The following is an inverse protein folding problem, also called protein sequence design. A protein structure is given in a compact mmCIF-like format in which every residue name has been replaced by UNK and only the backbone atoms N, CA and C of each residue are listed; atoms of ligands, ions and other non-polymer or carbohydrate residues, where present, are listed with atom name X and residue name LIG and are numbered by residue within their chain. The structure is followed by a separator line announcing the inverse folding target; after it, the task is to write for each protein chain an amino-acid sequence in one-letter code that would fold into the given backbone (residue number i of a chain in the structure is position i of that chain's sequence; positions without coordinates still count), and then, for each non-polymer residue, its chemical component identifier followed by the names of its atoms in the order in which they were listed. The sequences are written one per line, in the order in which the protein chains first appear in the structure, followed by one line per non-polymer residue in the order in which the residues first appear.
data_IF_538263776255
#
_entry.id   IF_538263776255
#
_cell.length_a   1.000
_cell.length_b   1.000
_cell.length_c   1.000
_cell.angle_alpha   90.00
_cell.angle_beta   90.00
_cell.angle_gamma   90.00
#
_symmetry.space_group_name_H-M   'P 1'
#
loop_
_entity.id
_entity.type
_entity.pdbx_description
1 polymer ?
#
# COMPACT_ATOMS: atom_id res chain seq x y z
N UNK A 1 -3.35 -3.42 18.79
CA UNK A 1 -3.69 -3.79 17.48
C UNK A 1 -4.54 -4.34 17.01
N UNK A 2 -5.48 -3.61 16.03
CA UNK A 2 -6.53 -4.25 15.38
C UNK A 2 -6.61 -5.83 15.09
N UNK A 3 -6.85 -6.73 15.35
CA UNK A 3 -6.54 -8.13 14.49
C UNK A 3 -6.82 -8.22 13.27
N UNK A 4 -6.57 -8.92 12.49
CA UNK A 4 -6.85 -8.86 10.62
C UNK A 4 -8.80 -9.42 10.84
N UNK A 5 -9.37 -10.15 12.25
CA UNK A 5 -10.47 -10.38 12.11
C UNK A 5 -11.45 -9.06 11.82
N UNK A 6 -11.21 -7.70 12.21
CA UNK A 6 -11.73 -6.97 11.59
C UNK A 6 -12.29 -6.45 10.38
N UNK A 7 -10.71 -6.61 10.00
CA UNK A 7 -10.88 -6.54 8.28
C UNK A 7 -12.09 -7.47 7.63
N UNK A 8 -11.67 -8.80 8.23
CA UNK A 8 -12.46 -9.77 7.34
C UNK A 8 -13.99 -9.50 7.51
N UNK A 9 -14.24 -9.32 8.70
CA UNK A 9 -16.03 -9.21 9.03
C UNK A 9 -16.46 -8.10 8.26
N UNK A 10 -15.72 -6.72 8.36
CA UNK A 10 -15.66 -5.28 7.49
C UNK A 10 -15.84 -5.61 6.00
N UNK A 11 -15.25 -6.28 5.28
CA UNK A 11 -15.14 -7.06 3.80
C UNK A 11 -16.22 -7.88 3.96
N UNK A 12 -16.79 -8.91 4.55
CA UNK A 12 -18.18 -10.05 4.45
C UNK A 12 -19.35 -8.69 4.67
N UNK A 13 -19.01 -7.86 5.61
CA UNK A 13 -20.38 -7.14 5.51
C UNK A 13 -20.57 -6.17 4.34
N UNK A 14 -19.40 -5.37 3.92
CA UNK A 14 -19.13 -4.82 2.49
C UNK A 14 -19.93 -5.53 1.43
N UNK A 15 -19.67 -7.08 1.54
CA UNK A 15 -20.19 -7.83 0.10
C UNK A 15 -20.94 -8.36 0.20
N UNK A 16 -21.89 -8.17 1.48
CA UNK A 16 -23.48 -8.53 1.19
C UNK A 16 -24.23 -7.20 1.15
N UNK A 17 -23.95 -5.98 1.50
CA UNK A 17 -24.30 -4.82 1.13
C UNK A 17 -24.44 -4.70 -0.44
N UNK A 18 -23.12 -4.92 -1.03
CA UNK A 18 -23.17 -4.59 -2.58
C UNK A 18 -23.52 -5.54 -3.53
N UNK A 19 -24.10 -6.85 -2.56
CA UNK A 19 -25.19 -7.81 -3.01
C UNK A 19 -26.40 -7.64 -3.34
N UNK A 20 -26.87 -7.13 -1.65
CA UNK A 20 -28.27 -6.65 -2.31
C UNK A 20 -28.96 -5.92 -2.87
N UNK A 21 -27.61 -4.60 -3.05
CA UNK A 21 -27.95 -3.79 -3.76
C UNK A 21 -28.06 -3.97 -5.33
N UNK A 22 -27.22 -5.25 -5.97
CA UNK A 22 -27.18 -5.60 -7.33
C UNK A 22 -27.75 -7.31 -7.41
N UNK A 23 -28.81 -7.49 -6.91
CA UNK A 23 -29.22 -8.57 -6.83
C UNK A 23 -30.14 -8.56 -7.83
N UNK A 24 -30.02 -7.87 -8.11
CA UNK A 24 -31.15 -7.62 -9.94
C UNK A 24 -30.27 -8.28 -10.98
N UNK A 25 -29.29 -8.33 -10.49
CA UNK A 25 -27.54 -9.04 -11.49
C UNK A 25 -27.37 -10.22 -11.41
N UNK A 26 -27.93 -10.86 -10.14
CA UNK A 26 -27.94 -12.39 -9.66
C UNK A 26 -28.68 -12.95 -10.65
N UNK A 27 -28.40 -14.29 -11.31
CA UNK A 27 -28.93 -15.33 -12.59
C UNK A 27 -29.75 -16.24 -11.24
N UNK A 28 -30.83 -16.06 -11.06
CA UNK A 28 -31.57 -16.58 -10.24
C UNK A 28 -31.59 -18.39 -10.60
N UNK A 29 -31.42 -18.54 -12.00
CA UNK A 29 -31.35 -19.64 -12.41
C UNK A 29 -30.18 -20.50 -12.23
N UNK A 30 -29.22 -20.04 -11.32
CA UNK A 30 -27.91 -20.75 -10.80
C UNK A 30 -28.53 -21.11 -9.79
N UNK A 31 -28.12 -22.59 -9.12
CA UNK A 31 -28.32 -23.40 -7.73
C UNK A 31 -27.48 -22.49 -6.67
N UNK A 32 -26.36 -22.01 -6.88
CA UNK A 32 -25.22 -21.65 -5.97
C UNK A 32 -24.93 -19.44 -6.09
N UNK A 33 -24.99 -18.91 -5.19
CA UNK A 33 -24.75 -17.74 -5.59
C UNK A 33 -23.38 -17.50 -5.02
N UNK A 34 -22.06 -18.54 -4.43
CA UNK A 34 -21.33 -18.17 -3.83
C UNK A 34 -20.32 -17.92 -5.12
N UNK A 35 -20.31 -17.96 -5.78
CA UNK A 35 -19.21 -17.84 -7.03
C UNK A 35 -19.25 -16.37 -7.35
N UNK A 36 -20.38 -15.54 -7.31
CA UNK A 36 -20.92 -14.39 -7.49
C UNK A 36 -21.00 -13.35 -6.02
N UNK A 37 -21.08 -13.89 -5.16
CA UNK A 37 -20.75 -13.51 -4.25
C UNK A 37 -18.50 -12.96 -4.07
N UNK A 38 -17.99 -14.16 -4.57
CA UNK A 38 -16.37 -14.19 -4.59
C UNK A 38 -16.40 -13.52 -5.49
N UNK A 39 -17.04 -12.97 -6.47
CA UNK A 39 -16.89 -12.15 -7.84
C UNK A 39 -16.95 -10.50 -6.97
N UNK A 40 -17.91 -10.25 -5.89
CA UNK A 40 -17.78 -9.08 -5.58
C UNK A 40 -16.79 -8.40 -4.12
N UNK A 41 -16.98 -10.05 -3.36
CA UNK A 41 -15.74 -10.06 -2.39
C UNK A 41 -13.93 -9.39 -2.96
N UNK A 42 -13.97 -10.21 -3.60
CA UNK A 42 -12.49 -10.29 -4.44
C UNK A 42 -12.26 -8.87 -5.30
N UNK A 43 -13.01 -8.10 -5.85
CA UNK A 43 -13.09 -7.02 -6.46
C UNK A 43 -12.60 -5.86 -5.25
N UNK A 44 -13.68 -6.14 -3.86
CA UNK A 44 -13.13 -5.13 -3.08
C UNK A 44 -12.04 -5.19 -2.70
N UNK A 45 -11.69 -6.46 -1.81
CA UNK A 45 -10.30 -6.69 -1.61
C UNK A 45 -9.18 -6.05 -2.59
N UNK A 46 -9.19 -6.04 -3.99
CA UNK A 46 -8.40 -5.63 -4.73
C UNK A 46 -8.64 -4.10 -4.65
N UNK A 47 -9.67 -3.21 -4.75
CA UNK A 47 -9.96 -2.47 -4.52
C UNK A 47 -9.09 -1.28 -3.44
N UNK A 48 -9.08 -2.60 -1.98
CA UNK A 48 -8.82 -2.07 -0.91
C UNK A 48 -7.41 -2.38 -0.64
N UNK A 49 -6.53 -3.05 -1.58
CA UNK A 49 -5.14 -3.53 -1.61
C UNK A 49 -4.37 -1.94 -2.64
N UNK A 50 -5.32 -1.33 -3.38
CA UNK A 50 -5.10 -0.83 -4.30
C UNK A 50 -4.55 0.81 -3.63
N UNK A 51 -6.12 0.76 -2.63
CA UNK A 51 -6.12 2.02 -2.11
C UNK A 51 -4.88 2.02 -1.15
N UNK A 52 -4.88 1.59 -0.49
CA UNK A 52 -3.81 1.00 1.04
C UNK A 52 -2.23 1.04 0.13
N UNK A 53 -2.26 0.46 -1.00
CA UNK A 53 -0.65 0.95 -1.56
C UNK A 53 -0.43 2.24 -1.88
N UNK A 54 -1.23 3.07 -2.71
CA UNK A 54 -1.49 4.40 -2.94
C UNK A 54 -0.78 5.48 -1.19
N UNK A 55 -1.60 4.65 -0.50
CA UNK A 55 -1.78 5.78 0.72
C UNK A 55 -0.20 5.73 1.35
N UNK A 56 0.43 4.07 1.71
CA UNK A 56 1.76 3.77 2.00
C UNK A 56 2.34 4.39 1.56
N UNK A 57 2.37 4.63 -0.29
CA UNK A 57 3.23 5.28 -1.14
C UNK A 57 3.69 6.89 -1.07
N UNK A 58 2.36 7.66 -0.25
CA UNK A 58 2.31 8.79 -0.08
C UNK A 58 2.84 8.92 1.41
N UNK A 59 2.60 7.98 2.22
CA UNK A 59 3.35 8.60 3.65
C UNK A 59 4.76 7.97 3.08
N UNK A 60 5.41 7.43 2.71
CA UNK A 60 6.37 7.08 2.57
C UNK A 60 7.13 8.24 1.79
N UNK A 61 6.72 8.66 0.45
CA UNK A 61 7.09 9.79 -0.34
C UNK A 61 6.91 10.94 0.84
N UNK A 62 5.91 11.18 1.17
CA UNK A 62 6.16 12.51 2.31
C UNK A 62 7.07 12.13 3.61
N UNK A 63 7.26 11.14 4.04
CA UNK A 63 8.94 10.72 5.08
C UNK A 63 9.95 10.99 4.40
N UNK A 64 9.99 10.73 3.14
CA UNK A 64 11.15 10.42 2.41
C UNK A 64 11.72 12.57 1.86
N UNK A 65 10.58 12.76 1.98
CA UNK A 65 10.74 14.45 1.65
C UNK A 65 11.31 15.00 3.17
N UNK A 66 10.65 14.87 4.20
CA UNK A 66 11.18 15.14 5.54
C UNK A 66 12.74 14.70 6.06
N UNK A 67 12.78 13.45 5.42
CA UNK A 67 14.47 13.45 5.81
C UNK A 67 15.29 14.23 4.56
N UNK A 68 14.86 14.12 3.45
CA UNK A 68 15.55 15.07 2.35
C UNK A 68 15.56 16.65 3.12
N UNK A 69 14.64 17.11 3.84
CA UNK A 69 14.25 18.44 4.13
C UNK A 69 15.59 18.56 5.89
N UNK A 70 15.44 17.60 6.44
CA UNK A 70 16.37 17.32 7.59
C UNK A 70 17.80 17.37 7.52
N UNK A 71 17.99 17.30 6.30
CA UNK A 71 19.72 17.33 5.56
C UNK A 71 20.18 18.46 5.25
N UNK A 72 21.09 18.97 6.27
CA UNK A 72 21.22 20.57 6.17
C UNK A 72 22.27 20.32 4.66
N UNK A 73 21.46 21.12 3.53
CA UNK A 73 22.23 21.00 2.50
C UNK A 73 23.60 21.60 2.33
N UNK A 74 24.47 21.93 2.98
CA UNK A 74 25.56 22.33 3.05
C UNK A 74 26.80 20.90 3.20
N UNK A 75 26.26 19.94 3.78
CA UNK A 75 26.73 18.49 3.39
C UNK A 75 27.51 17.59 2.89
N UNK A 76 26.83 17.66 1.47
CA UNK A 76 26.90 16.98 0.30
C UNK A 76 28.43 17.30 -0.20
N UNK A 77 29.19 18.04 -0.31
CA UNK A 77 30.71 18.36 -0.71
C UNK A 77 31.54 18.01 -0.09
N UNK A 78 31.64 16.93 0.93
CA UNK A 78 32.62 16.45 2.17
C UNK A 78 33.18 15.02 1.49
N UNK A 79 32.12 14.22 1.35
CA UNK A 79 32.46 12.89 1.10
C UNK A 79 33.30 12.78 -0.52
N UNK A 80 33.27 13.43 -1.06
CA UNK A 80 34.10 12.84 -2.75
C UNK A 80 35.22 13.37 -2.56
N UNK A 81 36.01 14.28 -1.34
CA UNK A 81 37.49 14.38 -1.52
C UNK A 81 38.67 13.74 -0.40
N UNK A 82 38.20 12.96 0.24
CA UNK A 82 38.85 12.05 1.02
C UNK A 82 39.78 11.17 1.05
N UNK A 83 39.68 10.50 -0.79
CA UNK A 83 40.24 9.66 -1.13
C UNK A 83 41.48 9.83 -1.96
N UNK A 84 41.92 11.18 -1.78
CA UNK A 84 43.48 11.49 -2.78
C UNK A 84 44.39 12.17 -2.36
N UNK A 85 44.95 11.98 -0.68
CA UNK A 85 46.02 12.17 -0.29
C UNK A 85 46.83 11.13 0.50
N UNK A 86 46.47 10.13 0.40
CA UNK A 86 48.13 9.02 1.40
C UNK A 86 47.88 8.02 0.37
N UNK A 87 49.02 8.97 -0.84
CA UNK A 87 49.98 8.04 -1.71
C UNK A 87 50.75 8.88 -2.11
N UNK A 88 51.04 9.57 -1.34
CA UNK A 88 52.80 10.16 -1.39
C UNK A 88 53.37 10.51 -0.21
N UNK A 89 53.68 9.65 1.24
CA UNK A 89 54.68 9.84 1.65
C UNK A 89 55.41 8.31 2.36
N UNK A 90 56.62 8.14 1.69
CA UNK A 90 57.91 7.62 2.21
C UNK A 90 58.87 7.27 1.04
N UNK A 91 60.10 6.95 1.78
CA UNK A 91 60.76 7.94 2.77
C UNK A 91 61.89 8.85 2.16
#
# INVERSE_FOLDING_TARGET
MPSGDFAADDVTSETFLVAFERMDTFDHGRDDARPWLFGIATNLLRRHHRAESLMLKALAKSASREALADFPAGTATSWTSVQTSVVNSAP
#
